data_IF_118646639168
#
_entry.id   IF_118646639168
#
_cell.length_a   1.000
_cell.length_b   1.000
_cell.length_c   1.000
_cell.angle_alpha   90.00
_cell.angle_beta   90.00
_cell.angle_gamma   90.00
#
_symmetry.space_group_name_H-M   'P 1'
#
loop_
_entity.id
_entity.type
_entity.pdbx_description
1 polymer ?
#
# COMPACT_ATOMS: atom_id res chain seq x y z
N UNK A 1 2.60 -4.62 -14.11
CA UNK A 1 3.20 -3.20 -13.50
C UNK A 1 2.30 -3.16 -12.05
N UNK A 2 3.22 -2.08 -10.76
CA UNK A 2 2.94 -2.09 -9.82
C UNK A 2 1.93 -1.29 -9.16
N UNK A 3 0.60 -1.46 -9.05
CA UNK A 3 -0.68 -0.15 -8.55
C UNK A 3 -0.39 0.83 -8.28
N UNK A 4 0.48 0.54 -7.17
CA UNK A 4 0.89 1.38 -6.28
C UNK A 4 2.46 1.39 -5.84
N UNK A 5 3.38 2.46 -6.40
CA UNK A 5 4.61 2.37 -5.29
C UNK A 5 4.76 3.45 -4.65
N UNK A 6 5.55 2.91 -3.63
CA UNK A 6 5.72 3.49 -2.38
C UNK A 6 7.23 3.19 -1.92
N UNK A 7 8.34 4.26 -2.23
CA UNK A 7 9.77 4.48 -1.83
C UNK A 7 9.66 5.64 -0.31
N UNK A 8 10.62 4.96 0.34
CA UNK A 8 11.12 6.05 1.87
C UNK A 8 12.28 6.35 1.41
N UNK A 9 13.49 7.15 2.15
CA UNK A 9 14.71 7.51 1.82
C UNK A 9 14.66 8.61 2.96
N UNK A 10 15.89 9.02 3.36
CA UNK A 10 16.44 9.53 4.70
C UNK A 10 17.61 10.13 4.40
N UNK A 11 18.53 11.10 4.54
CA UNK A 11 19.96 11.74 4.98
C UNK A 11 19.73 11.31 6.37
N UNK A 12 21.44 11.10 6.32
CA UNK A 12 21.92 10.77 8.13
C UNK A 12 21.82 12.17 8.72
N UNK A 13 21.54 12.47 10.03
CA UNK A 13 21.18 13.73 10.21
C UNK A 13 22.43 14.23 11.04
N UNK A 14 23.63 13.20 11.24
CA UNK A 14 24.92 13.76 11.44
C UNK A 14 26.10 14.14 10.65
N UNK A 15 25.39 14.21 8.95
CA UNK A 15 26.64 14.22 7.70
C UNK A 15 26.29 16.02 7.91
N UNK A 16 27.36 16.49 8.03
CA UNK A 16 27.50 18.10 7.64
C UNK A 16 26.40 18.86 6.62
N UNK A 17 26.26 18.29 5.32
CA UNK A 17 25.71 18.50 4.36
C UNK A 17 24.03 18.15 4.32
N UNK A 18 23.71 17.35 5.30
CA UNK A 18 22.49 17.00 5.35
C UNK A 18 20.76 18.24 5.45
N UNK A 19 21.52 19.44 6.25
CA UNK A 19 20.59 20.50 6.30
C UNK A 19 20.42 20.88 4.80
N UNK A 20 21.47 21.14 4.35
CA UNK A 20 21.48 21.96 2.83
C UNK A 20 20.77 21.12 1.88
N UNK A 21 21.10 19.87 2.01
CA UNK A 21 20.57 18.79 1.19
C UNK A 21 18.99 18.75 1.44
N UNK A 22 18.23 18.88 2.88
CA UNK A 22 16.80 18.59 3.27
C UNK A 22 16.64 20.12 2.86
N UNK A 23 16.57 21.59 3.20
CA UNK A 23 16.43 22.48 2.25
C UNK A 23 16.37 22.72 0.53
N UNK A 24 17.22 21.73 0.30
CA UNK A 24 17.44 21.60 -1.40
C UNK A 24 16.02 21.05 -2.03
N UNK A 25 16.04 19.72 -0.93
CA UNK A 25 15.07 18.77 -1.50
C UNK A 25 13.60 19.40 -1.52
N UNK A 26 13.15 20.11 0.23
CA UNK A 26 11.86 20.95 0.19
C UNK A 26 11.86 21.95 -1.39
N UNK A 27 12.53 22.80 -1.67
CA UNK A 27 12.65 23.85 -2.94
C UNK A 27 12.32 22.99 -4.03
N UNK A 28 13.38 21.79 -4.00
CA UNK A 28 12.96 20.92 -5.52
C UNK A 28 11.72 20.78 -5.57
N UNK A 29 10.71 19.86 -4.68
CA UNK A 29 9.63 19.22 -4.43
C UNK A 29 8.86 20.48 -4.53
N UNK A 30 8.68 21.70 -4.35
CA UNK A 30 7.81 22.83 -4.34
C UNK A 30 7.85 23.56 -5.68
N UNK A 31 8.95 23.82 -6.38
CA UNK A 31 9.49 24.68 -7.01
C UNK A 31 9.82 23.75 -8.96
N UNK A 32 9.43 22.68 -8.56
CA UNK A 32 10.42 21.93 -10.05
C UNK A 32 8.97 22.02 -11.10
N UNK A 33 9.54 22.13 -12.55
CA UNK A 33 8.19 22.17 -13.74
C UNK A 33 7.45 20.78 -13.88
N UNK A 34 6.41 21.24 -13.76
CA UNK A 34 5.08 19.92 -13.74
C UNK A 34 4.33 20.23 -12.65
N UNK A 35 5.42 20.96 -11.16
CA UNK A 35 4.48 20.46 -9.90
C UNK A 35 3.32 21.09 -10.12
N UNK A 36 2.22 20.25 -9.49
CA UNK A 36 0.56 20.96 -9.53
C UNK A 36 0.72 22.18 -8.33
N UNK A 37 0.85 23.54 -8.66
CA UNK A 37 0.83 24.73 -7.80
C UNK A 37 -0.65 24.91 -7.55
N UNK A 38 -1.15 25.46 -5.84
CA UNK A 38 -1.61 26.29 -5.36
C UNK A 38 -2.23 27.81 -6.64
N UNK A 39 -3.35 27.49 -6.50
CA UNK A 39 -4.08 29.13 -6.57
C UNK A 39 -2.94 30.01 -6.34
N UNK A 40 -2.52 31.06 -7.19
CA UNK A 40 -1.99 32.25 -6.76
C UNK A 40 -0.60 32.09 -6.22
N UNK A 41 0.02 31.04 -6.18
CA UNK A 41 1.30 30.76 -5.22
C UNK A 41 2.17 30.44 -6.68
N UNK A 42 3.67 30.77 -6.51
CA UNK A 42 4.99 29.90 -6.90
C UNK A 42 5.54 28.76 -6.54
N UNK A 43 4.85 27.88 -6.04
CA UNK A 43 4.80 26.51 -5.56
C UNK A 43 3.66 25.56 -5.29
N UNK A 44 4.00 24.13 -4.86
CA UNK A 44 3.01 23.17 -4.65
C UNK A 44 2.83 22.76 -3.16
N UNK A 45 3.35 23.48 -2.28
CA UNK A 45 3.39 22.51 -1.45
C UNK A 45 2.30 22.90 -0.57
N UNK A 46 2.05 21.69 0.27
CA UNK A 46 0.15 21.50 1.20
C UNK A 46 1.34 20.47 2.42
N UNK A 47 0.53 20.91 3.34
CA UNK A 47 0.78 19.73 4.68
C UNK A 47 0.40 20.10 5.98
N UNK A 48 1.03 19.56 6.61
CA UNK A 48 0.78 20.31 7.85
C UNK A 48 1.70 20.37 9.13
N UNK A 49 2.20 21.03 9.82
CA UNK A 49 3.60 21.51 10.44
C UNK A 49 3.37 21.58 11.90
N UNK A 50 1.73 22.42 11.96
CA UNK A 50 1.05 22.02 13.62
C UNK A 50 -0.41 21.36 13.79
N UNK A 51 -0.13 20.28 14.30
CA UNK A 51 -1.79 20.24 14.70
C UNK A 51 -3.08 20.87 13.99
N UNK A 52 -4.13 20.90 13.39
CA UNK A 52 -5.01 21.54 13.21
C UNK A 52 -4.61 22.65 12.31
N UNK A 53 -3.26 22.86 12.28
CA UNK A 53 -2.96 23.79 11.09
C UNK A 53 -3.46 23.74 9.65
N UNK A 54 -3.65 25.00 8.75
CA UNK A 54 -3.96 24.66 7.36
C UNK A 54 -3.02 24.33 6.42
N UNK A 55 -4.05 23.41 5.48
CA UNK A 55 -3.32 22.49 4.71
C UNK A 55 -1.85 23.46 3.94
N UNK A 56 -2.23 24.39 3.17
CA UNK A 56 -1.47 25.63 2.10
C UNK A 56 -0.76 26.08 2.83
N UNK A 57 0.87 25.89 2.28
CA UNK A 57 1.81 27.12 2.79
C UNK A 57 1.78 28.66 1.88
N UNK A 58 1.76 29.27 2.96
CA UNK A 58 1.94 31.10 2.32
C UNK A 58 3.70 30.75 1.03
N UNK A 59 4.55 30.60 1.65
CA UNK A 59 5.93 30.29 1.37
C UNK A 59 6.40 29.10 1.27
N UNK A 60 6.94 28.44 0.71
CA UNK A 60 7.87 26.98 0.24
C UNK A 60 9.18 27.38 1.59
N UNK A 61 9.44 28.35 1.23
CA UNK A 61 10.82 28.94 2.25
C UNK A 61 10.91 28.40 3.57
N UNK A 62 9.55 28.56 4.11
CA UNK A 62 9.05 28.57 5.69
C UNK A 62 9.35 26.54 5.98
N UNK A 63 8.98 26.35 4.90
CA UNK A 63 9.05 24.71 5.39
C UNK A 63 10.34 24.04 5.18
N UNK A 64 10.93 24.65 4.02
CA UNK A 64 12.54 24.32 3.90
C UNK A 64 13.41 25.20 4.83
N UNK A 65 13.27 26.10 5.35
CA UNK A 65 13.83 26.77 6.81
C UNK A 65 13.49 25.97 7.55
N UNK A 66 12.61 25.40 8.29
CA UNK A 66 12.27 24.60 9.58
C UNK A 66 12.88 23.34 8.83
N UNK A 67 12.93 23.04 8.04
CA UNK A 67 13.95 21.27 7.77
C UNK A 67 15.14 21.42 7.94
N UNK A 68 15.51 22.56 7.71
CA UNK A 68 16.93 22.80 7.84
C UNK A 68 17.54 23.34 9.05
N UNK A 69 16.60 23.72 9.65
CA UNK A 69 16.82 24.02 11.32
C UNK A 69 16.67 22.85 12.36
N UNK A 70 15.40 21.89 11.80
CA UNK A 70 15.18 20.21 12.17
C UNK A 70 16.48 19.32 11.82
N UNK A 71 16.98 19.31 10.99
CA UNK A 71 18.35 18.84 10.78
C UNK A 71 19.36 19.29 11.76
N UNK A 72 19.45 20.48 11.72
CA UNK A 72 20.89 20.70 12.66
C UNK A 72 20.46 20.29 14.10
N UNK A 73 19.76 20.20 14.40
CA UNK A 73 19.01 19.71 15.56
C UNK A 73 18.95 17.53 15.64
N UNK A 74 19.55 17.20 14.99
CA UNK A 74 19.74 16.22 14.38
C UNK A 74 17.98 15.46 14.83
N UNK A 75 16.95 16.46 13.96
CA UNK A 75 15.77 15.43 13.48
C UNK A 75 15.98 14.73 12.07
N UNK A 76 15.67 13.59 12.52
CA UNK A 76 15.65 12.74 10.67
C UNK A 76 14.57 13.51 10.06
N UNK A 77 14.60 13.78 8.66
CA UNK A 77 13.36 14.03 7.96
C UNK A 77 13.23 13.23 6.75
N UNK A 78 12.29 12.08 7.03
CA UNK A 78 12.04 11.71 5.66
C UNK A 78 11.70 12.19 4.82
N UNK A 79 11.94 11.20 2.88
CA UNK A 79 11.58 11.72 1.99
C UNK A 79 10.64 9.95 1.61
N UNK A 80 9.66 10.25 0.77
CA UNK A 80 8.88 9.46 0.51
C UNK A 80 8.02 10.01 -1.13
N UNK A 81 7.91 8.95 -1.94
CA UNK A 81 6.71 8.80 -3.45
C UNK A 81 6.32 8.05 -2.85
N UNK A 82 4.65 8.63 -3.13
CA UNK A 82 3.76 7.41 -3.86
C UNK A 82 3.70 7.96 -5.06
N UNK A 83 3.52 7.17 -6.01
CA UNK A 83 2.95 6.80 -7.50
C UNK A 83 2.18 6.03 -7.88
N UNK A 84 1.44 6.15 -8.76
CA UNK A 84 0.23 5.58 -9.51
C UNK A 84 0.84 5.39 -10.64
N UNK A 85 0.22 4.00 -11.60
CA UNK A 85 0.37 4.42 -13.12
C UNK A 85 -1.03 5.65 -13.56
N UNK A 86 -1.11 6.05 -14.62
CA UNK A 86 -1.75 7.17 -15.33
C UNK A 86 -3.71 6.80 -15.30
N UNK A 87 -3.67 5.51 -15.62
CA UNK A 87 -5.02 4.81 -15.35
C UNK A 87 -5.53 4.47 -14.17
N UNK A 88 -4.48 3.97 -13.36
CA UNK A 88 -4.95 4.38 -11.72
C UNK A 88 -5.20 5.59 -10.99
N UNK A 89 -4.25 6.52 -11.42
CA UNK A 89 -4.81 7.85 -11.17
C UNK A 89 -5.91 8.28 -11.85
N UNK A 90 -6.20 8.14 -12.56
CA UNK A 90 -7.71 8.46 -13.40
C UNK A 90 -8.60 8.12 -12.63
N UNK A 91 -8.40 6.60 -12.47
CA UNK A 91 -10.18 5.60 -11.65
C UNK A 91 -9.76 6.29 -10.73
N UNK A 92 -8.56 6.93 -9.79
CA UNK A 92 -9.07 7.40 -8.13
C UNK A 92 -9.50 8.66 -8.43
N UNK A 93 -9.61 9.23 -9.51
CA UNK A 93 -9.99 10.53 -9.25
C UNK A 93 -8.85 11.70 -9.02
N UNK A 94 -7.35 11.32 -8.74
CA UNK A 94 -6.48 11.64 -8.61
C UNK A 94 -5.74 12.90 -9.95
N UNK A 95 -6.99 13.66 -10.31
CA UNK A 95 -6.93 14.59 -11.01
C UNK A 95 -5.88 15.90 -10.72
N UNK A 96 -6.40 16.33 -9.71
CA UNK A 96 -5.82 17.74 -9.16
C UNK A 96 -4.85 17.74 -7.93
N UNK A 97 -4.49 19.06 -7.62
CA UNK A 97 -3.99 19.04 -6.32
C UNK A 97 -4.65 18.87 -5.12
N UNK A 98 -5.70 18.88 -4.86
CA UNK A 98 -6.78 18.98 -3.99
C UNK A 98 -7.58 17.46 -3.80
N UNK A 99 -7.12 16.84 -4.90
CA UNK A 99 -7.43 14.91 -4.54
C UNK A 99 -6.55 14.88 -3.94
N UNK A 100 -5.15 15.11 -4.84
CA UNK A 100 -3.94 14.38 -4.10
C UNK A 100 -3.72 14.77 -2.44
N UNK A 101 -3.91 15.69 -1.87
CA UNK A 101 -4.40 16.70 -0.89
C UNK A 101 -5.07 15.82 -0.05
N UNK A 102 -6.21 15.81 -0.08
CA UNK A 102 -7.09 14.41 0.24
C UNK A 102 -6.50 13.02 0.85
N UNK A 103 -6.21 12.24 -0.48
CA UNK A 103 -5.39 11.09 -0.39
C UNK A 103 -4.41 11.12 0.63
N UNK A 104 -4.03 11.98 0.83
CA UNK A 104 -2.38 12.00 1.73
C UNK A 104 -3.15 12.24 2.82
N UNK A 105 -3.93 13.02 3.25
CA UNK A 105 -4.25 13.61 4.39
C UNK A 105 -5.12 12.08 5.06
N UNK A 106 -5.50 11.21 4.20
CA UNK A 106 -6.13 9.75 4.46
C UNK A 106 -5.09 9.05 5.09
N UNK A 107 -3.87 8.56 4.41
CA UNK A 107 -2.64 8.06 4.55
C UNK A 107 -1.51 8.73 4.97
N UNK A 108 -1.60 10.10 5.46
CA UNK A 108 -0.04 10.17 6.39
C UNK A 108 0.01 9.49 7.81
N UNK A 109 -1.51 9.25 8.18
CA UNK A 109 -1.63 8.91 9.57
C UNK A 109 -1.05 7.01 9.43
N UNK A 110 -1.06 6.35 8.33
CA UNK A 110 -0.40 5.23 7.93
C UNK A 110 1.13 5.35 7.89
N UNK A 111 1.28 6.41 7.06
CA UNK A 111 3.11 7.00 6.91
C UNK A 111 3.76 6.71 8.13
N UNK A 112 3.40 8.04 9.08
CA UNK A 112 3.79 8.18 10.28
C UNK A 112 3.89 7.16 11.43
N UNK A 113 2.43 6.70 11.75
CA UNK A 113 2.54 5.51 12.60
C UNK A 113 3.63 4.10 12.19
N UNK A 114 3.81 3.67 11.25
CA UNK A 114 4.34 2.73 10.69
C UNK A 114 5.63 3.19 10.64
N UNK A 115 5.92 4.50 10.72
CA UNK A 115 7.56 4.90 11.63
C UNK A 115 7.40 5.52 12.71
N UNK A 116 7.13 5.22 13.60
CA UNK A 116 6.91 5.40 14.91
C UNK A 116 6.34 6.92 15.60
N UNK A 117 6.24 7.27 14.37
CA UNK A 117 5.59 9.28 14.74
C UNK A 117 3.86 9.33 15.58
N UNK A 118 4.29 9.60 16.26
CA UNK A 118 2.80 10.37 16.66
C UNK A 118 2.30 11.24 16.20
N UNK A 119 0.80 11.18 16.52
CA UNK A 119 0.05 12.03 15.81
C UNK A 119 0.00 13.93 15.97
N UNK A 120 1.04 13.75 17.27
CA UNK A 120 1.10 14.93 18.19
C UNK A 120 2.22 15.87 17.56
N UNK A 121 3.33 14.69 17.10
CA UNK A 121 4.85 14.87 16.85
C UNK A 121 4.86 14.96 15.26
N UNK A 122 3.87 14.47 14.44
CA UNK A 122 3.62 14.58 12.78
C UNK A 122 3.74 16.18 12.53
N UNK A 123 4.90 16.56 11.68
CA UNK A 123 5.12 17.16 10.88
C UNK A 123 5.08 16.88 9.10
N UNK A 124 4.47 17.52 8.65
CA UNK A 124 4.91 16.58 7.27
C UNK A 124 4.59 18.10 5.94
N UNK A 125 5.06 18.18 4.63
CA UNK A 125 4.86 18.82 3.45
C UNK A 125 4.82 17.75 2.50
N UNK A 126 3.88 17.90 1.31
CA UNK A 126 3.94 17.15 0.05
C UNK A 126 3.38 17.85 -1.00
N UNK A 127 4.19 17.78 -2.57
CA UNK A 127 3.71 18.24 -3.35
C UNK A 127 3.79 17.67 -4.51
N UNK A 128 2.66 17.68 -5.61
CA UNK A 128 2.13 16.59 -6.63
C UNK A 128 2.95 17.10 -8.13
N UNK A 129 3.56 16.26 -8.63
CA UNK A 129 4.48 16.37 -9.81
C UNK A 129 3.94 15.19 -10.86
N UNK A 130 3.19 16.36 -11.48
CA UNK A 130 2.21 15.10 -12.76
C UNK A 130 3.07 15.03 -14.09
N UNK A 131 3.64 13.80 -13.88
CA UNK A 131 4.09 13.03 -15.32
C UNK A 131 3.10 12.65 -15.75
N UNK A 132 2.65 12.43 -17.06
CA UNK A 132 2.11 11.99 -18.16
C UNK A 132 1.78 10.56 -17.47
N UNK A 133 3.16 9.56 -17.33
CA UNK A 133 2.67 8.36 -17.71
C UNK A 133 2.86 7.53 -16.12
N UNK A 134 2.92 8.55 -15.36
CA UNK A 134 3.13 8.03 -13.67
C UNK A 134 3.42 9.38 -12.78
N UNK A 135 1.69 9.82 -12.43
CA UNK A 135 2.19 11.02 -11.73
C UNK A 135 2.40 10.52 -10.27
N UNK A 136 2.76 11.30 -9.36
CA UNK A 136 3.27 10.87 -7.91
C UNK A 136 3.26 12.43 -7.13
N UNK A 137 3.34 11.90 -5.75
CA UNK A 137 3.30 12.88 -4.55
C UNK A 137 4.83 12.74 -4.11
N UNK A 138 5.51 13.84 -3.81
CA UNK A 138 6.59 13.67 -3.06
C UNK A 138 6.07 13.93 -1.40
N UNK A 139 6.42 13.48 -0.83
CA UNK A 139 6.40 13.72 0.76
C UNK A 139 7.63 13.90 1.67
N UNK A 140 7.73 14.96 2.63
CA UNK A 140 8.60 14.94 3.62
C UNK A 140 8.08 15.26 4.69
N UNK A 141 8.25 14.11 5.92
CA UNK A 141 7.46 13.99 7.77
C UNK A 141 8.92 13.91 8.32
N UNK A 142 8.68 14.39 9.56
CA UNK A 142 9.51 13.93 10.90
C UNK A 142 8.91 14.11 11.85
N UNK A 143 9.42 13.65 12.95
CA UNK A 143 9.26 13.39 14.10
C UNK A 143 9.80 15.27 14.50
N UNK A 144 8.39 16.02 15.38
CA UNK A 144 9.11 17.24 15.85
C UNK A 144 10.13 17.22 17.12
N UNK A 145 10.09 15.95 17.65
CA UNK A 145 10.21 15.88 19.34
C UNK A 145 11.23 14.86 19.24
N UNK A 146 11.84 14.09 18.47
CA UNK A 146 12.79 12.74 18.64
C UNK A 146 14.38 13.50 17.28
N UNK A 147 15.37 13.42 18.35
CA UNK A 147 16.20 13.41 17.48
C UNK A 147 16.89 11.94 17.83
N UNK A 148 17.27 11.77 16.73
CA UNK A 148 17.87 10.60 16.36
C UNK A 148 19.25 10.27 15.83
N UNK A 149 20.07 9.81 17.04
CA UNK A 149 21.61 9.47 16.25
C UNK A 149 22.07 8.80 15.03
N UNK A 150 21.20 7.05 14.78
CA UNK A 150 21.69 6.58 13.99
C UNK A 150 20.17 5.95 13.37
N UNK A 151 19.66 6.91 12.52
CA UNK A 151 18.45 6.79 12.37
C UNK A 151 18.64 5.32 10.91
N UNK A 152 17.67 4.08 11.08
CA UNK A 152 17.20 3.27 10.45
C UNK A 152 15.84 3.20 10.09
N UNK A 153 15.63 2.16 8.72
CA UNK A 153 14.43 2.18 8.21
C UNK A 153 14.20 0.70 7.51
N UNK A 154 13.82 0.03 8.40
CA UNK A 154 14.22 -1.72 7.54
C UNK A 154 12.75 -1.47 6.42
N UNK A 155 13.58 -2.19 5.81
CA UNK A 155 13.09 -2.78 4.05
C UNK A 155 11.34 -3.07 4.70
N UNK A 156 11.44 -3.93 5.59
CA UNK A 156 10.01 -4.15 6.05
C UNK A 156 8.83 -2.81 6.22
N UNK A 157 9.17 -1.52 6.45
CA UNK A 157 8.62 -0.40 6.48
C UNK A 157 7.99 0.32 5.64
N UNK A 158 8.96 0.42 4.29
CA UNK A 158 8.09 0.70 3.10
C UNK A 158 7.48 -0.21 2.71
N UNK A 159 7.53 -1.26 3.08
CA UNK A 159 6.60 -2.18 2.45
C UNK A 159 5.69 -2.76 2.86
N UNK A 160 5.50 -2.69 4.31
CA UNK A 160 4.46 -2.26 5.43
C UNK A 160 3.34 -1.58 4.89
N UNK A 161 4.39 -0.44 4.87
CA UNK A 161 3.08 0.95 4.63
C UNK A 161 2.67 0.56 2.74
N UNK A 162 3.46 0.08 2.05
CA UNK A 162 2.66 0.79 1.12
C UNK A 162 1.38 -0.70 0.71
N UNK A 163 1.72 -2.15 1.38
CA UNK A 163 0.61 -2.88 1.51
C UNK A 163 -0.41 -2.47 2.15
N UNK A 164 -0.47 -1.58 3.29
CA UNK A 164 -1.46 -0.99 3.61
C UNK A 164 -2.16 -0.01 3.09
N UNK A 165 -1.59 0.90 2.83
CA UNK A 165 -1.68 1.36 1.47
C UNK A 165 -2.90 1.36 0.37
N UNK A 166 -2.36 0.41 -0.90
CA UNK A 166 -3.12 -0.84 -1.31
C UNK A 166 -4.53 -1.42 -0.46
N UNK A 167 -4.47 -1.78 0.49
CA UNK A 167 -5.94 -2.28 1.18
C UNK A 167 -6.44 -1.20 1.00
N UNK A 168 -6.17 0.08 1.74
CA UNK A 168 -7.13 1.47 2.37
C UNK A 168 -7.71 1.87 0.46
N UNK A 169 -6.97 1.90 -0.11
CA UNK A 169 -6.81 2.84 -1.73
C UNK A 169 -7.97 1.54 -2.19
N UNK A 170 -7.80 0.24 -2.09
CA UNK A 170 -8.16 -0.51 -3.27
C UNK A 170 -9.56 -1.58 -2.34
N UNK A 171 -9.89 -1.24 -1.24
CA UNK A 171 -10.82 -2.01 -0.45
C UNK A 171 -12.25 -2.73 -1.14
N UNK A 172 -12.38 -2.03 -1.40
CA UNK A 172 -14.18 -2.19 -2.38
C UNK A 172 -14.13 -3.45 -3.70
N UNK A 173 -12.59 -3.09 -4.20
CA UNK A 173 -11.94 -3.57 -5.26
C UNK A 173 -11.90 -5.21 -4.67
N UNK A 174 -11.11 -5.54 -3.36
CA UNK A 174 -10.39 -6.34 -3.04
C UNK A 174 -11.26 -7.22 -2.08
N UNK A 175 -12.66 -6.28 -1.72
CA UNK A 175 -13.81 -7.19 -1.51
C UNK A 175 -14.81 -7.90 -2.62
N UNK A 176 -14.75 -7.23 -3.63
CA UNK A 176 -15.75 -7.62 -5.03
C UNK A 176 -14.68 -8.65 -5.31
N UNK A 177 -13.55 -8.43 -5.62
CA UNK A 177 -12.89 -9.73 -6.35
C UNK A 177 -12.83 -10.86 -5.11
N UNK A 178 -13.02 -11.05 -3.89
CA UNK A 178 -12.93 -12.20 -3.26
C UNK A 178 -14.65 -12.20 -3.63
N UNK A 179 -15.65 -12.12 -3.20
CA UNK A 179 -17.20 -12.22 -3.39
C UNK A 179 -16.81 -13.41 -5.30
N UNK A 180 -16.23 -12.63 -6.01
CA UNK A 180 -16.22 -13.48 -6.97
C UNK A 180 -15.76 -14.71 -7.38
N UNK A 181 -14.87 -14.33 -6.32
CA UNK A 181 -13.92 -15.97 -6.34
C UNK A 181 -14.53 -16.92 -5.43
N UNK A 182 -15.47 -16.27 -4.62
CA UNK A 182 -16.14 -17.22 -3.72
C UNK A 182 -17.01 -17.69 -4.42
N UNK A 183 -17.89 -17.12 -5.36
CA UNK A 183 -18.92 -17.42 -6.05
C UNK A 183 -18.69 -19.02 -7.14
N UNK A 184 -17.30 -18.19 -7.58
CA UNK A 184 -16.73 -19.22 -8.36
C UNK A 184 -16.02 -20.62 -8.32
N UNK A 185 -15.72 -20.65 -6.64
CA UNK A 185 -15.34 -21.59 -5.77
C UNK A 185 -16.70 -22.24 -5.73
N UNK A 186 -17.70 -21.98 -5.28
CA UNK A 186 -19.63 -22.37 -4.87
C UNK A 186 -19.46 -23.04 -5.99
N UNK A 187 -19.80 -22.60 -6.96
CA UNK A 187 -19.67 -22.94 -8.42
C UNK A 187 -19.28 -23.93 -9.24
N UNK A 188 -17.58 -24.39 -9.16
CA UNK A 188 -17.22 -25.32 -8.78
C UNK A 188 -16.85 -26.28 -8.27
N UNK A 189 -17.92 -26.23 -7.27
CA UNK A 189 -17.65 -27.37 -6.19
C UNK A 189 -18.95 -28.47 -6.67
N UNK A 190 -20.14 -27.32 -6.94
CA UNK A 190 -21.64 -27.86 -7.38
C UNK A 190 -21.40 -28.41 -8.90
N UNK A 191 -20.96 -28.26 -9.74
CA UNK A 191 -20.59 -29.04 -11.07
C UNK A 191 -19.99 -30.55 -10.47
N UNK A 192 -18.74 -30.26 -9.68
CA UNK A 192 -17.85 -31.26 -9.21
C UNK A 192 -18.94 -32.46 -8.81
N UNK A 193 -19.78 -31.92 -7.59
CA UNK A 193 -20.56 -32.76 -6.91
C UNK A 193 -21.68 -33.36 -8.09
N UNK A 194 -21.95 -32.85 -8.88
CA UNK A 194 -23.29 -32.95 -10.23
C UNK A 194 -22.57 -34.31 -10.96
N UNK A 195 -20.96 -34.05 -11.10
CA UNK A 195 -20.32 -34.91 -11.56
C UNK A 195 -20.04 -35.99 -11.48
N UNK A 196 -19.88 -35.81 -10.22
CA UNK A 196 -19.47 -37.44 -9.26
C UNK A 196 -20.46 -38.27 -8.86
N UNK A 197 -21.72 -37.25 -8.97
CA UNK A 197 -23.16 -38.24 -9.00
C UNK A 197 -23.47 -38.68 -10.25
N UNK A 198 -23.16 -38.19 -11.15
CA UNK A 198 -23.22 -38.66 -12.72
C UNK A 198 -22.43 -39.68 -12.80
N UNK A 199 -21.47 -39.82 -12.74
CA UNK A 199 -20.46 -41.01 -12.45
C UNK A 199 -20.69 -42.23 -12.05
N UNK A 200 -20.72 -41.95 -10.68
CA UNK A 200 -21.44 -43.26 -9.57
C UNK A 200 -23.04 -43.33 -10.46
N UNK A 201 -23.48 -42.95 -11.10
CA UNK A 201 -24.75 -43.04 -11.56
C UNK A 201 -24.58 -44.10 -12.74
N UNK A 202 -23.88 -43.80 -13.89
CA UNK A 202 -23.25 -44.60 -14.98
C UNK A 202 -22.64 -45.73 -14.02
N UNK A 203 -21.76 -45.47 -13.18
CA UNK A 203 -20.78 -46.94 -12.70
C UNK A 203 -21.77 -48.11 -11.91
N UNK A 204 -23.28 -47.23 -11.45
CA UNK A 204 -24.05 -48.18 -11.01
C UNK A 204 -24.93 -49.40 -12.33
N UNK A 205 -25.22 -48.46 -13.32
CA UNK A 205 -25.69 -49.05 -14.17
C UNK A 205 -24.83 -49.63 -15.10
N UNK A 206 -23.44 -49.37 -15.66
CA UNK A 206 -22.95 -50.50 -16.78
C UNK A 206 -22.35 -52.01 -15.84
N UNK A 207 -21.99 -51.15 -14.42
CA UNK A 207 -20.80 -52.28 -13.67
C UNK A 207 -21.20 -52.28 -12.36
N UNK A 208 -21.97 -52.50 -11.97
CA UNK A 208 -22.87 -52.93 -10.40
C UNK A 208 -21.91 -53.45 -9.47
N UNK A 209 -21.25 -54.39 -10.14
CA UNK A 209 -20.49 -55.65 -9.02
C UNK A 209 -18.82 -54.94 -8.79
N UNK A 210 -18.97 -53.65 -9.86
CA UNK A 210 -17.71 -53.24 -9.42
C UNK A 210 -17.81 -51.66 -8.60
N UNK A 211 -18.93 -51.13 -9.10
CA UNK A 211 -19.63 -49.87 -7.74
C UNK A 211 -19.94 -50.59 -6.62
N UNK A 212 -20.50 -52.15 -6.04
CA UNK A 212 -20.80 -52.59 -4.74
C UNK A 212 -19.10 -52.60 -4.06
N UNK A 213 -18.30 -53.47 -4.61
CA UNK A 213 -16.94 -53.79 -4.53
C UNK A 213 -15.93 -52.51 -3.80
N UNK A 214 -16.52 -51.70 -5.45
CA UNK A 214 -15.76 -49.78 -4.67
C UNK A 214 -16.17 -49.29 -3.31
N UNK A 215 -17.65 -49.73 -2.89
CA UNK A 215 -18.60 -49.42 -1.89
C UNK A 215 -17.94 -49.43 -0.95
N UNK A 216 -18.13 -50.84 -0.84
CA UNK A 216 -17.47 -52.04 0.72
C UNK A 216 -16.03 -51.57 0.63
N UNK A 217 -14.75 -51.75 -0.63
CA UNK A 217 -13.88 -51.36 0.47
C UNK A 217 -13.55 -49.64 0.87
N UNK A 218 -14.45 -49.05 -0.07
CA UNK A 218 -14.74 -47.56 0.62
C UNK A 218 -14.55 -47.29 2.16
N UNK A 219 -16.15 -48.02 2.45
CA UNK A 219 -16.45 -48.47 3.92
C UNK A 219 -15.26 -48.73 5.01
N UNK A 220 -14.67 -50.20 4.35
CA UNK A 220 -13.62 -50.81 5.12
C UNK A 220 -12.40 -50.06 5.69
N UNK A 221 -12.02 -49.06 4.34
CA UNK A 221 -11.09 -48.13 4.50
C UNK A 221 -11.10 -47.02 5.64
N UNK A 222 -12.59 -46.38 5.50
CA UNK A 222 -13.45 -45.26 6.81
C UNK A 222 -13.10 -45.80 8.26
N UNK A 223 -13.10 -46.82 7.95
CA UNK A 223 -13.57 -47.57 9.61
C UNK A 223 -12.67 -48.09 9.91
N UNK A 224 -10.96 -48.07 9.34
CA UNK A 224 -9.88 -48.22 9.92
C UNK A 224 -9.52 -47.36 10.04
N UNK A 225 -9.79 -45.79 9.68
CA UNK A 225 -9.49 -44.33 10.35
C UNK A 225 -8.24 -44.29 9.34
N UNK A 226 -8.00 -44.80 7.94
CA UNK A 226 -7.63 -44.36 7.03
C UNK A 226 -7.61 -42.84 6.64
N UNK A 227 -6.49 -41.99 6.71
CA UNK A 227 -6.95 -40.44 6.36
C UNK A 227 -7.02 -40.19 4.38
N UNK A 228 -7.87 -40.07 4.07
CA UNK A 228 -7.62 -40.35 2.48
C UNK A 228 -6.91 -39.33 1.97
N UNK A 229 -6.39 -38.33 2.53
CA UNK A 229 -5.29 -36.60 1.77
C UNK A 229 -4.26 -37.54 1.70
N UNK A 230 -3.88 -38.75 2.04
CA UNK A 230 -2.30 -39.03 1.86
C UNK A 230 -2.11 -40.36 1.25
N UNK A 231 -3.07 -40.85 0.61
CA UNK A 231 -3.39 -42.15 -0.14
C UNK A 231 -2.97 -41.55 -2.40
N UNK A 232 -4.05 -40.47 -2.20
CA UNK A 232 -4.09 -40.28 -3.37
C UNK A 232 -3.35 -39.10 -3.83
N UNK A 233 -2.49 -38.18 -3.22
CA UNK A 233 -1.54 -37.68 -3.27
C UNK A 233 -0.15 -38.80 -4.05
N UNK A 234 0.04 -39.65 -3.59
CA UNK A 234 1.26 -40.68 -3.65
C UNK A 234 1.18 -41.60 -5.04
N UNK A 235 -0.21 -41.73 -5.70
CA UNK A 235 -0.23 -42.05 -7.24
C UNK A 235 -0.54 -41.27 -8.27
N UNK A 236 -0.65 -40.01 -8.18
CA UNK A 236 -0.11 -38.53 -8.78
C UNK A 236 0.67 -38.47 -9.09
#
# INVERSE_FOLDING_TARGET
MSILVYKQRFRHPNKKDTPGANYAHVRYIATRPRVLKNENMNHGLFGKLEPGAVTEFGDWKDVAKLSYANSKKGIVMYRSVVSFAEDTAKELLLKDQKSWQRYMENHIMTIAGKNGIKRENLQWAAAVHWEKSHPHIHVVFWDKSVRVKNPFTPLQIPNAIRKQMIKDTFAEKILAFAKEKNLAVQEMRRITDELVEEFEEELRCKSPGRFQAAEKWFEEELEQGVSFDKKILSEL
#
